data_IF_879552063195
#
_entry.id   IF_879552063195
#
_cell.length_a   1.000
_cell.length_b   1.000
_cell.length_c   1.000
_cell.angle_alpha   90.00
_cell.angle_beta   90.00
_cell.angle_gamma   90.00
#
_symmetry.space_group_name_H-M   'P 1'
#
loop_
_entity.id
_entity.type
_entity.pdbx_description
1 polymer ?
#
# COMPACT_ATOMS: atom_id res chain seq x y z
N UNK A 1 -13.90 23.37 -4.00
CA UNK A 1 -13.85 22.42 -4.66
C UNK A 1 -11.99 21.12 -3.97
N UNK A 2 -11.25 21.84 -3.72
CA UNK A 2 -10.36 21.28 -3.30
C UNK A 2 -10.44 20.35 -2.00
N UNK A 3 -11.17 21.47 -1.23
CA UNK A 3 -11.37 21.17 0.11
C UNK A 3 -12.52 20.09 -0.06
N UNK A 4 -13.01 19.42 -0.82
CA UNK A 4 -14.12 18.29 -0.81
C UNK A 4 -13.26 17.06 -0.73
N UNK A 5 -12.14 17.48 -0.94
CA UNK A 5 -10.47 15.96 -1.36
C UNK A 5 -10.61 16.13 -0.07
N UNK A 6 -10.85 16.65 1.14
CA UNK A 6 -9.70 16.54 2.36
C UNK A 6 -10.65 15.27 3.10
N UNK A 7 -11.29 14.62 3.40
CA UNK A 7 -11.85 13.80 3.86
C UNK A 7 -11.24 12.29 3.13
N UNK A 8 -10.59 12.59 2.20
CA UNK A 8 -10.40 11.28 1.07
C UNK A 8 -10.86 10.36 1.21
N UNK A 9 -12.83 10.66 1.02
CA UNK A 9 -13.75 9.55 0.60
C UNK A 9 -14.28 9.82 -0.34
N UNK A 10 -14.82 9.02 -1.09
CA UNK A 10 -15.57 9.12 -2.42
C UNK A 10 -17.12 8.59 -2.38
N UNK A 11 -18.16 8.59 -2.97
CA UNK A 11 -19.13 8.72 -3.37
C UNK A 11 -19.58 8.23 -4.90
N UNK A 12 -20.66 7.73 -4.97
CA UNK A 12 -20.93 7.43 -6.21
C UNK A 12 -22.91 7.78 -6.37
N UNK A 13 -23.31 8.11 -6.97
CA UNK A 13 -24.94 8.32 -7.21
C UNK A 13 -24.93 7.45 -8.34
N UNK A 14 -26.21 6.64 -8.66
CA UNK A 14 -26.58 6.24 -9.99
C UNK A 14 -28.22 6.08 -10.02
N UNK A 15 -28.32 6.82 -11.07
CA UNK A 15 -29.97 6.95 -11.25
C UNK A 15 -30.59 5.27 -12.49
N UNK A 16 -31.64 4.16 -12.24
CA UNK A 16 -32.32 3.53 -12.69
C UNK A 16 -33.77 4.30 -13.34
N UNK A 17 -34.12 3.02 -13.87
CA UNK A 17 -35.77 3.39 -14.12
C UNK A 17 -36.66 3.44 -13.14
N UNK A 18 -36.35 2.77 -12.08
CA UNK A 18 -37.34 2.74 -10.81
C UNK A 18 -36.50 3.04 -9.49
N UNK A 19 -35.58 3.56 -9.45
CA UNK A 19 -34.53 3.51 -8.50
C UNK A 19 -33.80 3.98 -8.90
N UNK A 20 -33.34 4.93 -7.38
CA UNK A 20 -31.85 5.91 -7.21
C UNK A 20 -30.63 5.33 -6.64
N UNK A 21 -30.04 5.51 -6.29
CA UNK A 21 -28.46 4.34 -5.35
C UNK A 21 -27.59 5.76 -4.72
N UNK A 22 -27.20 5.63 -3.38
CA UNK A 22 -25.63 6.21 -3.50
C UNK A 22 -25.61 4.90 -2.59
N UNK A 23 -23.90 4.81 -3.02
CA UNK A 23 -23.29 4.68 -2.26
C UNK A 23 -21.56 5.04 -1.50
N UNK A 24 -21.31 5.22 -0.89
CA UNK A 24 -20.26 5.83 -0.29
C UNK A 24 -19.55 5.09 0.40
N UNK A 25 -18.08 5.43 0.59
CA UNK A 25 -16.75 4.57 1.35
C UNK A 25 -17.20 5.17 3.24
N UNK A 26 -17.70 3.99 4.08
CA UNK A 26 -17.12 4.34 5.37
C UNK A 26 -15.77 4.23 6.03
N UNK A 27 -15.09 4.82 6.41
CA UNK A 27 -13.84 4.83 7.29
C UNK A 27 -14.37 5.13 8.45
N UNK A 28 -13.93 3.96 9.40
CA UNK A 28 -14.00 4.04 10.63
C UNK A 28 -12.24 4.48 11.01
N UNK A 29 -11.38 4.70 11.48
CA UNK A 29 -9.90 4.70 11.79
C UNK A 29 -9.69 3.88 13.04
N UNK A 30 -10.59 4.15 13.52
CA UNK A 30 -10.56 3.44 14.91
C UNK A 30 -11.53 3.13 15.72
N UNK A 31 -11.09 1.55 16.36
CA UNK A 31 -12.28 0.83 17.09
C UNK A 31 -13.00 1.23 18.23
N UNK A 32 -12.06 1.96 18.81
CA UNK A 32 -13.05 2.61 20.07
C UNK A 32 -14.08 4.02 19.45
N UNK A 33 -14.28 4.13 18.05
CA UNK A 33 -15.14 4.92 17.46
C UNK A 33 -16.62 4.01 17.37
N UNK A 34 -17.71 4.40 18.09
CA UNK A 34 -18.67 3.80 17.72
C UNK A 34 -18.95 4.14 16.21
N UNK A 35 -18.89 2.92 15.30
CA UNK A 35 -19.04 2.77 13.45
C UNK A 35 -20.55 3.32 13.05
N UNK A 36 -21.73 3.48 13.99
CA UNK A 36 -22.80 3.99 13.56
C UNK A 36 -22.86 5.27 13.74
N UNK A 37 -22.01 5.66 14.73
CA UNK A 37 -21.96 7.39 14.78
C UNK A 37 -21.27 8.13 13.11
N UNK A 38 -20.82 7.58 12.52
CA UNK A 38 -19.76 8.14 11.82
C UNK A 38 -20.80 7.42 10.12
N UNK A 39 -21.63 8.58 9.83
CA UNK A 39 -21.82 8.18 8.45
C UNK A 39 -21.85 10.03 7.29
N UNK A 40 -21.79 9.43 6.31
CA UNK A 40 -22.07 10.72 5.43
C UNK A 40 -23.30 10.41 4.78
N UNK A 41 -24.08 9.82 4.99
CA UNK A 41 -25.52 9.87 4.01
C UNK A 41 -26.73 10.42 5.66
N UNK A 42 -27.63 11.33 5.00
CA UNK A 42 -28.22 12.17 5.49
C UNK A 42 -29.78 11.74 5.16
N UNK A 43 -31.03 12.22 5.94
CA UNK A 43 -31.97 12.03 5.08
C UNK A 43 -32.43 13.65 5.66
N UNK A 44 -32.90 14.04 4.66
CA UNK A 44 -33.28 15.30 4.59
C UNK A 44 -35.01 15.76 4.83
N UNK A 45 -35.75 14.87 4.02
CA UNK A 45 -37.17 14.97 3.99
C UNK A 45 -37.28 13.25 4.00
N UNK A 46 -39.05 12.53 4.65
CA UNK A 46 -39.55 11.64 4.12
C UNK A 46 -39.13 11.19 2.87
N UNK A 47 -38.93 11.59 1.70
CA UNK A 47 -38.59 11.59 0.46
C UNK A 47 -37.09 11.52 -0.23
N UNK A 48 -36.51 12.35 0.45
CA UNK A 48 -35.30 13.34 -0.04
C UNK A 48 -34.15 12.99 0.74
N UNK A 49 -33.45 11.92 0.23
CA UNK A 49 -32.08 11.26 0.82
C UNK A 49 -31.11 12.02 -0.03
N UNK A 50 -29.88 12.39 1.18
CA UNK A 50 -28.31 12.86 0.57
C UNK A 50 -27.49 11.98 1.03
N UNK A 51 -25.73 12.77 0.39
CA UNK A 51 -24.74 11.87 1.12
C UNK A 51 -24.07 13.47 0.44
N UNK A 52 -23.34 13.95 1.89
CA UNK A 52 -22.42 14.87 2.04
C UNK A 52 -20.93 14.43 1.90
N UNK A 53 -20.21 15.31 0.80
CA UNK A 53 -18.75 14.68 1.01
C UNK A 53 -17.99 16.17 0.86
N UNK A 54 -17.25 16.52 1.78
CA UNK A 54 -15.83 17.42 2.33
C UNK A 54 -15.93 17.48 3.54
N UNK A 55 -15.55 19.09 3.66
CA UNK A 55 -15.34 18.73 5.16
C UNK A 55 -16.63 18.88 6.13
N UNK A 56 -16.17 17.90 6.90
CA UNK A 56 -17.49 17.15 8.07
C UNK A 56 -17.99 18.55 8.70
N UNK A 57 -17.79 19.09 9.04
CA UNK A 57 -18.61 20.28 9.79
C UNK A 57 -19.73 20.77 8.57
N UNK A 58 -19.01 21.45 7.68
CA UNK A 58 -19.67 22.10 6.40
C UNK A 58 -20.80 21.57 6.31
N UNK A 59 -20.38 20.11 5.87
CA UNK A 59 -21.75 19.15 5.96
C UNK A 59 -22.89 19.35 6.43
N UNK A 60 -22.24 18.75 8.04
CA UNK A 60 -23.73 18.59 8.54
C UNK A 60 -24.60 20.35 9.12
N UNK A 61 -23.94 21.17 8.57
CA UNK A 61 -24.38 22.85 8.75
C UNK A 61 -25.14 22.73 7.18
N UNK A 62 -24.46 22.50 5.92
CA UNK A 62 -25.23 22.33 4.90
C UNK A 62 -26.72 21.51 4.88
N UNK A 63 -26.78 20.09 5.61
CA UNK A 63 -27.36 18.90 5.66
C UNK A 63 -28.65 19.75 6.92
N UNK A 64 -28.13 20.35 7.87
CA UNK A 64 -29.26 20.91 8.22
C UNK A 64 -30.48 22.40 7.95
N UNK A 65 -29.41 22.85 6.81
CA UNK A 65 -30.08 24.37 6.34
C UNK A 65 -31.06 23.52 5.51
N UNK A 66 -30.56 22.37 4.87
CA UNK A 66 -31.67 21.73 3.56
C UNK A 66 -32.79 21.16 4.01
N UNK A 67 -32.80 20.54 5.77
CA UNK A 67 -34.05 20.03 6.73
C UNK A 67 -35.07 20.83 7.23
N UNK A 68 -34.21 22.12 7.21
CA UNK A 68 -34.99 23.21 7.46
C UNK A 68 -36.08 23.47 6.69
N UNK A 69 -35.30 24.16 5.46
CA UNK A 69 -35.88 24.28 3.79
C UNK A 69 -36.72 23.27 3.68
N UNK A 70 -36.75 22.36 3.56
CA UNK A 70 -37.70 20.79 3.09
C UNK A 70 -38.97 20.98 4.22
N UNK A 71 -38.53 21.25 5.04
CA UNK A 71 -39.44 21.34 6.38
C UNK A 71 -40.53 22.69 6.10
N UNK A 72 -39.84 24.03 6.12
CA UNK A 72 -40.58 25.16 5.79
C UNK A 72 -41.25 24.73 4.45
N UNK A 73 -40.87 24.36 3.67
CA UNK A 73 -41.76 24.31 2.06
C UNK A 73 -42.91 23.62 2.15
N UNK A 74 -42.95 22.04 3.58
CA UNK A 74 -43.80 21.17 4.06
C UNK A 74 -44.75 22.29 4.86
N UNK A 75 -44.64 22.95 5.16
CA UNK A 75 -45.70 23.83 6.55
C UNK A 75 -46.20 24.77 5.75
N UNK A 76 -45.36 25.20 4.53
CA UNK A 76 -46.13 26.42 3.93
C UNK A 76 -47.15 26.03 2.65
N UNK A 77 -46.67 24.60 2.18
CA UNK A 77 -47.22 24.41 0.64
C UNK A 77 -48.09 23.06 0.89
N UNK A 78 -48.01 22.48 2.23
CA UNK A 78 -48.87 21.21 2.43
C UNK A 78 -48.14 19.89 1.91
N UNK A 79 -47.11 19.60 1.29
CA UNK A 79 -47.07 18.39 0.37
C UNK A 79 -45.31 18.01 0.75
N UNK A 80 -44.24 17.51 0.41
CA UNK A 80 -43.45 17.06 0.79
C UNK A 80 -42.29 17.97 -0.48
N UNK A 81 -41.30 18.25 -0.35
CA UNK A 81 -40.30 19.66 -1.34
C UNK A 81 -39.95 18.39 -2.45
N UNK A 82 -40.08 19.29 -4.07
CA UNK A 82 -39.53 18.12 -4.76
C UNK A 82 -38.08 18.37 -4.40
N UNK A 83 -37.46 17.35 -5.24
CA UNK A 83 -35.69 17.49 -5.07
C UNK A 83 -35.34 17.74 -6.06
N UNK A 84 -35.31 18.35 -7.20
CA UNK A 84 -35.08 19.44 -7.68
C UNK A 84 -35.05 20.61 -6.94
N UNK A 85 -36.45 21.44 -6.40
CA UNK A 85 -36.30 22.53 -5.88
C UNK A 85 -35.76 22.78 -4.60
N UNK A 86 -35.47 21.29 -4.22
CA UNK A 86 -34.46 21.47 -3.11
C UNK A 86 -33.35 21.86 -3.30
N UNK A 87 -32.79 21.19 -4.29
CA UNK A 87 -31.05 21.04 -4.73
C UNK A 87 -31.43 22.82 -5.17
N UNK A 88 -31.80 23.44 -6.17
CA UNK A 88 -31.85 24.82 -5.93
C UNK A 88 -32.01 25.90 -5.46
N UNK A 89 -32.89 25.51 -4.46
CA UNK A 89 -32.66 26.41 -2.93
C UNK A 89 -31.48 25.98 -2.21
N UNK A 90 -30.79 25.11 -2.72
CA UNK A 90 -29.43 25.35 -2.15
C UNK A 90 -28.27 25.29 -2.61
N UNK A 91 -28.41 25.34 -3.90
CA UNK A 91 -27.83 26.14 -4.49
C UNK A 91 -27.48 27.51 -4.27
N UNK A 92 -28.69 28.08 -4.41
CA UNK A 92 -28.85 29.48 -4.26
C UNK A 92 -28.09 30.04 -3.35
N UNK A 93 -28.47 29.13 -1.97
CA UNK A 93 -27.41 29.45 -0.61
C UNK A 93 -26.40 29.29 -0.69
N UNK A 94 -25.93 28.21 -1.47
CA UNK A 94 -24.30 28.63 -1.82
C UNK A 94 -23.63 29.16 -2.60
N UNK A 95 -24.10 29.79 -3.32
CA UNK A 95 -24.02 31.13 -4.27
C UNK A 95 -23.96 32.40 -3.59
N UNK A 96 -25.29 32.59 -2.42
CA UNK A 96 -24.80 33.77 -1.51
C UNK A 96 -23.66 33.93 -0.66
N UNK A 97 -22.98 32.46 -0.12
CA UNK A 97 -21.79 32.79 0.22
C UNK A 97 -20.65 32.81 -0.78
N UNK A 98 -21.07 32.59 -2.11
CA UNK A 98 -19.49 33.13 -3.19
C UNK A 98 -19.49 34.34 -3.46
N UNK A 99 -20.55 34.80 -3.35
CA UNK A 99 -20.79 36.08 -3.89
C UNK A 99 -20.74 37.37 -2.53
N UNK A 100 -20.75 36.98 -1.26
CA UNK A 100 -20.22 38.17 0.11
C UNK A 100 -18.71 37.98 0.41
N UNK A 101 -18.14 38.80 0.64
CA UNK A 101 -16.90 38.69 0.63
C UNK A 101 -16.53 38.23 2.03
N UNK A 102 -17.50 39.07 2.94
CA UNK A 102 -17.27 38.15 4.67
C UNK A 102 -17.64 37.24 4.85
N UNK A 103 -17.93 36.16 3.69
CA UNK A 103 -18.39 34.75 4.21
C UNK A 103 -17.56 33.75 3.47
N UNK A 104 -17.07 33.04 4.11
CA UNK A 104 -16.62 31.57 3.63
C UNK A 104 -17.48 31.19 2.50
N UNK A 105 -17.01 30.20 1.55
CA UNK A 105 -17.80 29.33 0.71
C UNK A 105 -17.69 28.37 1.60
N UNK A 106 -18.94 27.22 1.13
CA UNK A 106 -18.79 25.80 2.03
C UNK A 106 -17.84 24.65 1.45
N UNK A 107 -16.71 24.06 2.02
CA UNK A 107 -16.13 23.11 1.28
C UNK A 107 -16.84 21.67 1.40
N UNK A 108 -17.91 21.78 1.03
CA UNK A 108 -18.79 20.52 0.37
C UNK A 108 -19.81 20.32 -0.25
N UNK A 109 -19.74 19.02 -1.00
CA UNK A 109 -20.50 18.72 -1.91
C UNK A 109 -21.87 18.15 -1.90
N UNK A 110 -22.54 17.97 -2.09
CA UNK A 110 -24.60 17.07 -1.95
C UNK A 110 -24.53 16.61 -2.83
N UNK A 111 -24.89 15.36 -2.70
CA UNK A 111 -25.44 14.67 -3.57
C UNK A 111 -26.82 13.95 -3.11
N UNK A 112 -28.06 14.62 -3.37
CA UNK A 112 -29.23 14.17 -3.21
C UNK A 112 -29.85 13.22 -4.17
N UNK A 113 -30.78 12.13 -3.61
CA UNK A 113 -31.27 11.21 -3.88
C UNK A 113 -33.16 11.31 -3.81
N UNK A 114 -33.89 10.87 -4.78
CA UNK A 114 -35.73 10.91 -4.58
C UNK A 114 -36.24 10.16 -5.91
N UNK A 115 -37.13 9.87 -5.21
CA UNK A 115 -38.21 8.97 -5.95
C UNK A 115 -39.43 10.08 -6.09
N UNK A 116 -39.55 10.92 -7.72
CA UNK A 116 -40.21 11.90 -7.65
C UNK A 116 -41.76 11.14 -8.16
N UNK A 117 -42.90 11.13 -8.19
CA UNK A 117 -44.35 10.40 -8.70
C UNK A 117 -44.37 11.02 -10.20
N UNK A 118 -44.06 11.81 -10.48
CA UNK A 118 -44.28 11.99 -12.10
C UNK A 118 -42.90 12.09 -13.04
N UNK A 119 -41.23 12.85 -11.99
CA UNK A 119 -39.82 12.05 -13.27
C UNK A 119 -39.34 10.87 -12.84
N UNK A 120 -39.55 10.52 -12.00
CA UNK A 120 -39.47 9.00 -11.66
C UNK A 120 -38.51 9.01 -10.45
N UNK A 121 -36.97 8.43 -10.31
CA UNK A 121 -36.23 8.56 -9.64
C UNK A 121 -35.19 9.45 -10.01
N UNK A 122 -34.86 10.29 -9.40
CA UNK A 122 -34.09 11.39 -9.54
C UNK A 122 -32.32 11.99 -8.36
N UNK A 123 -31.29 12.25 -9.53
CA UNK A 123 -30.27 12.64 -8.72
C UNK A 123 -29.71 13.79 -8.94
N UNK A 124 -29.35 14.35 -7.99
CA UNK A 124 -28.97 15.74 -7.97
C UNK A 124 -27.93 15.99 -7.89
N UNK A 125 -27.09 17.00 -7.89
CA UNK A 125 -25.83 17.29 -7.48
C UNK A 125 -25.35 18.65 -7.11
N UNK A 126 -25.55 19.25 -5.96
CA UNK A 126 -25.13 20.47 -5.80
C UNK A 126 -23.73 20.53 -5.43
N UNK A 127 -23.19 21.71 -6.10
CA UNK A 127 -21.36 21.95 -5.77
C UNK A 127 -21.30 23.18 -4.85
N UNK A 128 -20.01 23.32 -3.83
CA UNK A 128 -20.02 25.44 -3.16
C UNK A 128 -20.27 26.42 -3.97
N UNK A 129 -20.16 26.16 -5.37
CA UNK A 129 -20.29 27.39 -6.13
C UNK A 129 -21.34 27.49 -6.33
N UNK A 130 -22.23 27.21 -5.96
CA UNK A 130 -24.33 27.13 -6.28
C UNK A 130 -24.98 26.76 -7.73
N UNK A 131 -23.60 25.37 -8.09
CA UNK A 131 -24.11 24.98 -9.36
C UNK A 131 -24.98 23.43 -8.96
N UNK A 132 -25.97 23.41 -9.30
CA UNK A 132 -26.77 22.25 -9.24
C UNK A 132 -27.29 21.67 -11.01
N UNK A 133 -27.21 20.60 -11.00
CA UNK A 133 -27.65 19.62 -12.29
C UNK A 133 -28.38 18.34 -11.50
N UNK A 134 -29.66 17.75 -12.33
CA UNK A 134 -29.60 16.44 -12.21
C UNK A 134 -28.90 15.81 -13.32
N UNK A 135 -28.41 14.22 -12.89
CA UNK A 135 -27.77 13.65 -13.49
C UNK A 135 -27.70 11.90 -13.42
N UNK A 136 -27.68 11.06 -14.61
CA UNK A 136 -28.00 9.53 -14.60
C UNK A 136 -27.15 8.68 -13.58
N UNK A 137 -25.45 9.62 -13.84
CA UNK A 137 -24.61 9.24 -12.36
C UNK A 137 -23.78 10.49 -11.81
N UNK A 138 -23.20 10.02 -11.55
CA UNK A 138 -22.68 11.20 -10.60
C UNK A 138 -21.54 10.64 -9.45
N UNK A 139 -20.07 11.34 -9.22
CA UNK A 139 -19.08 10.39 -8.53
C UNK A 139 -19.04 11.90 -7.55
N UNK A 140 -18.58 11.82 -6.75
CA UNK A 140 -17.79 13.22 -5.62
C UNK A 140 -16.39 12.72 -4.94
N UNK A 141 -15.60 13.46 -4.64
CA UNK A 141 -14.65 12.81 -3.87
C UNK A 141 -13.45 12.84 -4.78
N UNK A 142 -11.98 12.48 -3.55
CA UNK A 142 -11.01 12.00 -4.28
C UNK A 142 -10.49 11.51 -5.65
N UNK A 143 -11.76 10.09 -5.66
CA UNK A 143 -11.33 9.94 -6.89
C UNK A 143 -12.61 9.93 -8.03
N UNK A 144 -12.95 11.00 -7.97
CA UNK A 144 -14.51 11.62 -9.05
C UNK A 144 -14.26 10.96 -10.23
N UNK A 145 -12.71 11.47 -10.41
CA UNK A 145 -12.59 11.59 -11.75
C UNK A 145 -12.25 10.17 -12.58
N UNK A 146 -11.63 9.03 -11.94
CA UNK A 146 -11.66 7.23 -12.03
C UNK A 146 -13.29 6.68 -12.16
N UNK A 147 -13.89 7.15 -11.14
CA UNK A 147 -15.27 6.72 -11.03
C UNK A 147 -15.98 7.21 -12.45
N UNK A 148 -16.48 8.53 -12.48
CA UNK A 148 -17.00 8.92 -13.31
C UNK A 148 -16.43 8.17 -14.87
N UNK A 149 -15.15 8.25 -15.18
CA UNK A 149 -14.98 7.63 -16.27
C UNK A 149 -15.24 6.47 -16.52
N UNK A 150 -15.25 5.29 -15.10
CA UNK A 150 -15.93 3.78 -15.10
C UNK A 150 -17.59 4.15 -15.83
N UNK A 151 -18.34 4.80 -14.58
CA UNK A 151 -19.81 5.01 -14.83
C UNK A 151 -19.78 5.25 -16.35
N UNK A 152 -19.16 6.74 -16.68
CA UNK A 152 -19.91 6.97 -18.25
C UNK A 152 -19.98 5.39 -19.68
N UNK A 153 -18.58 4.67 -19.55
CA UNK A 153 -18.21 3.56 -20.31
C UNK A 153 -19.48 2.22 -20.31
N UNK A 154 -20.01 2.02 -18.38
CA UNK A 154 -21.49 1.15 -18.27
C UNK A 154 -22.53 2.21 -18.41
N UNK A 155 -22.80 2.47 -18.36
CA UNK A 155 -23.91 3.46 -18.81
C UNK A 155 -24.22 3.62 -20.37
N UNK A 156 -23.21 4.16 -21.30
CA UNK A 156 -23.19 4.15 -22.66
C UNK A 156 -23.54 2.76 -23.05
N UNK A 157 -23.58 1.64 -22.61
CA UNK A 157 -23.70 0.24 -22.91
C UNK A 157 -25.08 -0.34 -22.74
N UNK A 158 -25.87 0.14 -21.58
CA UNK A 158 -27.26 0.30 -20.69
C UNK A 158 -27.36 1.58 -20.09
N UNK A 159 -28.25 1.94 -20.74
CA UNK A 159 -28.73 3.66 -20.18
C UNK A 159 -29.78 3.17 -19.24
N UNK A 160 -30.92 1.89 -19.41
CA UNK A 160 -32.16 1.79 -18.39
C UNK A 160 -31.47 0.32 -17.66
N UNK A 161 -31.37 1.05 -16.08
CA UNK A 161 -30.82 -0.09 -15.45
C UNK A 161 -31.97 -0.64 -14.28
N UNK A 162 -32.41 -1.76 -14.04
CA UNK A 162 -32.94 -2.53 -13.48
C UNK A 162 -32.94 -1.90 -11.76
N UNK A 163 -33.38 -2.43 -10.90
CA UNK A 163 -33.39 -1.90 -9.66
C UNK A 163 -31.88 -2.91 -9.02
N UNK A 164 -31.58 -4.20 -9.11
CA UNK A 164 -30.57 -4.61 -8.48
C UNK A 164 -29.19 -4.08 -9.55
N UNK A 165 -29.39 -4.17 -10.50
CA UNK A 165 -28.04 -3.88 -11.44
C UNK A 165 -27.77 -2.22 -10.93
N UNK A 166 -28.81 -1.23 -10.72
CA UNK A 166 -28.38 -0.09 -10.22
C UNK A 166 -27.50 -0.35 -8.95
N UNK A 167 -28.05 -0.79 -7.56
CA UNK A 167 -26.95 -1.38 -7.07
C UNK A 167 -25.21 -1.87 -7.38
N UNK A 168 -25.84 -3.00 -8.10
CA UNK A 168 -24.43 -3.60 -8.42
C UNK A 168 -23.32 -2.48 -8.92
N UNK A 169 -24.09 -1.55 -10.16
CA UNK A 169 -23.37 -0.43 -10.87
C UNK A 169 -22.41 0.45 -10.50
N UNK A 170 -23.76 1.09 -8.81
CA UNK A 170 -22.87 2.26 -8.00
C UNK A 170 -21.75 1.49 -6.89
N UNK A 171 -21.60 -0.04 -7.09
CA UNK A 171 -20.19 -0.47 -5.85
C UNK A 171 -19.54 -1.02 -6.56
N UNK A 172 -20.15 -1.46 -8.40
CA UNK A 172 -18.34 -1.54 -8.89
C UNK A 172 -18.06 -0.68 -9.38
N UNK A 173 -18.51 0.73 -9.54
CA UNK A 173 -18.01 1.92 -10.08
C UNK A 173 -16.93 2.53 -8.80
N UNK A 174 -17.60 2.28 -7.57
CA UNK A 174 -16.81 2.61 -6.16
C UNK A 174 -15.33 1.79 -6.07
N UNK A 175 -15.68 0.50 -6.26
CA UNK A 175 -14.80 -0.69 -6.23
C UNK A 175 -13.60 -0.54 -7.18
N UNK A 176 -13.73 -0.25 -8.60
CA UNK A 176 -13.46 0.02 -9.43
C UNK A 176 -12.26 0.89 -9.44
N UNK A 177 -12.92 2.31 -8.67
CA UNK A 177 -12.46 3.73 -8.28
C UNK A 177 -11.26 3.30 -7.36
N UNK A 178 -11.70 2.91 -6.35
CA UNK A 178 -10.43 2.23 -4.64
C UNK A 178 -9.47 1.47 -5.49
N UNK A 179 -9.79 0.58 -6.37
CA UNK A 179 -8.98 -0.57 -6.66
C UNK A 179 -8.91 -1.43 -5.57
N UNK A 180 -10.12 -2.02 -4.85
CA UNK A 180 -9.91 -2.19 -3.15
C UNK A 180 -11.41 -3.16 -3.47
N UNK A 181 -11.51 -4.39 -3.30
CA UNK A 181 -12.66 -5.30 -2.79
C UNK A 181 -12.77 -4.89 -1.27
N UNK A 182 -14.38 -3.40 -1.50
CA UNK A 182 -15.23 -2.76 -0.46
C UNK A 182 -15.84 -4.51 0.46
N UNK A 183 -15.90 -4.20 1.81
CA UNK A 183 -16.54 -5.22 2.57
C UNK A 183 -17.53 -4.29 3.07
N UNK A 184 -18.60 -5.47 3.67
CA UNK A 184 -19.81 -4.42 3.59
C UNK A 184 -19.83 -3.42 4.88
N UNK A 185 -18.98 -3.65 5.44
CA UNK A 185 -18.85 -2.60 7.20
C UNK A 185 -17.96 -1.14 6.38
N UNK A 186 -17.29 -1.74 5.51
CA UNK A 186 -16.54 -0.35 4.67
C UNK A 186 -17.21 0.99 3.66
N UNK A 187 -19.34 0.37 3.57
CA UNK A 187 -19.52 0.43 2.69
C UNK A 187 -20.87 1.31 2.99
N UNK A 188 -21.51 2.51 2.86
CA UNK A 188 -22.94 2.58 3.26
C UNK A 188 -23.51 2.98 2.09
N UNK A 189 -24.70 2.32 1.42
CA UNK A 189 -25.97 2.36 0.86
C UNK A 189 -26.71 2.63 0.69
N UNK A 190 -27.49 3.58 0.22
CA UNK A 190 -28.79 3.76 0.71
C UNK A 190 -29.64 3.62 -1.20
N UNK A 191 -30.65 3.38 -1.20
CA UNK A 191 -31.51 3.36 -2.22
C UNK A 191 -32.83 4.24 -2.18
N UNK A 192 -33.74 4.59 -3.10
CA UNK A 192 -34.83 5.05 -3.16
C UNK A 192 -35.41 3.96 -4.16
N UNK A 193 -36.58 3.64 -4.00
CA UNK A 193 -37.50 3.01 -5.23
C UNK A 193 -39.26 3.57 -5.66
N UNK A 194 -39.53 3.06 -6.57
CA UNK A 194 -40.63 3.22 -6.58
C UNK A 194 -41.91 2.54 -5.43
N UNK A 195 -41.74 1.11 -5.07
CA UNK A 195 -42.03 0.71 -3.72
C UNK A 195 -42.32 1.24 -2.89
N UNK A 196 -40.26 1.50 -2.21
CA UNK A 196 -40.49 2.16 -1.22
C UNK A 196 -39.82 3.82 -1.00
N UNK A 197 -41.06 4.68 -1.39
CA UNK A 197 -40.62 6.03 -1.40
C UNK A 197 -39.56 6.37 -0.81
N UNK A 198 -39.89 5.80 0.83
CA UNK A 198 -38.62 6.72 2.10
C UNK A 198 -37.43 6.38 2.31
N UNK A 199 -36.63 7.30 2.75
CA UNK A 199 -35.33 6.83 2.92
C UNK A 199 -35.19 5.76 3.71
N UNK A 200 -34.68 4.54 2.85
CA UNK A 200 -34.32 3.51 3.94
C UNK A 200 -32.71 3.39 3.76
N UNK A 201 -31.76 3.64 4.96
CA UNK A 201 -30.75 3.41 5.42
C UNK A 201 -30.59 1.31 5.34
N UNK A 202 -30.45 0.64 4.08
CA UNK A 202 -30.35 -0.60 4.33
C UNK A 202 -29.06 -1.15 3.73
N UNK A 203 -28.44 -1.33 5.01
CA UNK A 203 -27.25 -2.09 5.15
C UNK A 203 -27.40 -3.82 4.54
N UNK A 204 -28.54 -4.41 4.82
CA UNK A 204 -28.83 -5.61 4.21
C UNK A 204 -29.30 -6.20 2.70
N UNK A 205 -29.62 -4.88 2.18
CA UNK A 205 -29.68 -5.39 0.61
C UNK A 205 -28.67 -5.84 -0.26
N UNK A 206 -27.52 -5.34 0.36
CA UNK A 206 -26.20 -6.02 -0.18
C UNK A 206 -25.75 -7.60 0.21
N UNK A 207 -26.54 -8.21 0.85
CA UNK A 207 -25.89 -9.60 1.45
C UNK A 207 -26.21 -10.54 0.22
N UNK A 208 -27.72 -10.12 -0.45
CA UNK A 208 -27.87 -11.43 -1.55
C UNK A 208 -27.20 -10.82 -2.95
N UNK A 209 -27.16 -9.76 -3.48
CA UNK A 209 -25.97 -9.36 -4.50
C UNK A 209 -24.53 -10.17 -4.16
N UNK A 210 -24.14 -9.80 -3.01
CA UNK A 210 -22.76 -10.19 -2.54
C UNK A 210 -22.87 -11.90 -2.61
N UNK A 211 -23.76 -12.55 -1.96
CA UNK A 211 -23.76 -14.19 -2.22
C UNK A 211 -24.01 -14.39 -3.71
N UNK A 212 -24.93 -13.74 -4.33
CA UNK A 212 -25.01 -13.99 -5.80
C UNK A 212 -23.31 -14.02 -6.60
N UNK A 213 -23.14 -12.62 -6.44
CA UNK A 213 -21.59 -12.61 -6.84
C UNK A 213 -20.25 -13.32 -6.29
N UNK A 214 -20.46 -14.27 -5.20
CA UNK A 214 -20.09 -14.70 -4.54
C UNK A 214 -20.10 -15.84 -5.00
N UNK A 215 -21.15 -16.68 -4.91
CA UNK A 215 -21.85 -17.83 -6.15
C UNK A 215 -21.44 -17.93 -7.29
N UNK A 216 -21.33 -16.92 -8.07
CA UNK A 216 -21.02 -17.18 -9.41
C UNK A 216 -19.69 -17.79 -9.68
N UNK A 217 -19.49 -18.36 -11.11
CA UNK A 217 -18.52 -18.65 -11.67
C UNK A 217 -17.62 -18.07 -11.85
N UNK A 218 -16.67 -17.89 -10.77
CA UNK A 218 -15.46 -17.03 -11.12
C UNK A 218 -14.40 -17.95 -11.43
N UNK A 219 -14.05 -17.96 -12.71
CA UNK A 219 -12.34 -18.26 -13.05
C UNK A 219 -10.86 -17.61 -11.88
N UNK A 220 -10.77 -18.34 -11.10
CA UNK A 220 -10.27 -17.77 -9.62
C UNK A 220 -8.33 -18.09 -10.37
N UNK A 221 -7.63 -17.48 -10.50
CA UNK A 221 -6.42 -17.96 -10.89
C UNK A 221 -5.20 -17.98 -9.71
N UNK A 222 -4.38 -19.23 -9.11
CA UNK A 222 -4.46 -20.16 -10.48
C UNK A 222 -5.52 -21.69 -10.37
N UNK A 223 -5.97 -21.75 -11.70
CA UNK A 223 -6.62 -23.21 -11.51
C UNK A 223 -6.14 -24.15 -10.53
N UNK A 224 -7.32 -24.70 -10.36
CA UNK A 224 -6.54 -25.90 -9.40
C UNK A 224 -5.42 -25.51 -8.48
N UNK A 225 -5.33 -25.49 -7.10
CA UNK A 225 -3.72 -25.78 -6.38
C UNK A 225 -2.72 -26.82 -7.09
N UNK A 226 -2.44 -26.57 -7.77
CA UNK A 226 -0.69 -27.25 -8.30
C UNK A 226 -0.42 -26.92 -6.81
N UNK A 227 -0.51 -28.23 -5.87
CA UNK A 227 0.49 -28.19 -4.53
C UNK A 227 1.39 -27.14 -4.50
N UNK A 228 1.11 -25.95 -3.53
CA UNK A 228 2.25 -25.27 -4.02
C UNK A 228 3.57 -25.94 -3.47
N UNK A 229 4.34 -25.46 -4.27
CA UNK A 229 5.62 -26.68 -3.73
C UNK A 229 5.98 -26.00 -2.78
N UNK A 230 6.09 -26.65 -1.31
CA UNK A 230 6.06 -25.97 -0.02
C UNK A 230 7.56 -25.97 -0.15
N UNK A 231 8.02 -25.15 0.06
CA UNK A 231 9.21 -24.50 0.32
C UNK A 231 9.85 -25.06 0.71
N UNK A 232 11.06 -25.98 0.18
CA UNK A 232 11.22 -27.08 0.71
C UNK A 232 12.61 -26.54 2.14
N UNK A 233 12.00 -26.88 2.96
CA UNK A 233 13.15 -26.35 3.70
C UNK A 233 14.90 -26.42 4.08
N UNK A 234 15.52 -25.69 4.34
CA UNK A 234 16.62 -25.96 3.99
C UNK A 234 17.06 -27.07 4.49
N UNK A 235 16.85 -27.81 5.42
CA UNK A 235 17.28 -29.45 6.15
C UNK A 235 16.26 -30.41 5.25
N UNK A 236 15.21 -30.49 4.31
CA UNK A 236 14.52 -31.35 3.86
C UNK A 236 15.25 -31.26 2.16
N UNK A 237 16.04 -29.91 2.48
CA UNK A 237 16.73 -29.78 0.47
C UNK A 237 18.39 -30.30 0.70
N UNK A 238 19.09 -30.51 2.22
CA UNK A 238 20.08 -31.25 2.23
C UNK A 238 19.76 -32.69 2.56
N UNK A 239 18.81 -33.16 3.11
CA UNK A 239 18.63 -34.70 3.50
C UNK A 239 18.21 -35.22 2.03
N UNK A 240 17.61 -34.59 0.59
CA UNK A 240 17.40 -34.49 -0.65
C UNK A 240 19.14 -34.64 -1.55
N UNK A 241 19.84 -33.96 -0.76
CA UNK A 241 20.93 -33.72 -1.94
C UNK A 241 21.63 -35.43 -1.97
N UNK A 242 22.12 -35.50 -2.56
CA UNK A 242 22.91 -36.68 -3.42
C UNK A 242 24.10 -35.96 -4.51
N UNK A 243 25.22 -36.39 -4.15
CA UNK A 243 26.52 -36.09 -4.78
C UNK A 243 26.49 -36.48 -6.37
N UNK A 244 26.30 -35.62 -7.13
CA UNK A 244 26.41 -35.91 -8.99
C UNK A 244 27.48 -35.62 -9.33
N UNK A 245 28.54 -35.18 -9.51
CA UNK A 245 29.69 -34.80 -9.85
C UNK A 245 30.67 -35.96 -8.98
N UNK A 246 31.94 -36.01 -9.65
CA UNK A 246 33.20 -37.23 -9.13
C UNK A 246 33.83 -36.32 -8.03
N UNK A 247 33.81 -34.71 -8.45
CA UNK A 247 34.28 -33.69 -6.99
C UNK A 247 33.50 -34.30 -6.16
N UNK A 248 32.52 -34.04 -5.51
CA UNK A 248 31.43 -34.57 -5.05
C UNK A 248 31.06 -34.97 -4.19
N UNK A 249 31.83 -36.80 -5.13
CA UNK A 249 31.70 -37.53 -4.47
C UNK A 249 33.42 -37.88 -3.86
N UNK A 250 34.23 -37.68 -4.36
CA UNK A 250 35.26 -37.44 -3.50
C UNK A 250 34.98 -36.42 -2.02
N UNK A 251 34.39 -35.16 -1.92
CA UNK A 251 33.91 -34.32 -1.44
C UNK A 251 33.56 -34.83 -0.01
N UNK A 252 32.58 -35.67 -0.23
CA UNK A 252 31.81 -36.38 0.38
C UNK A 252 32.40 -37.46 0.96
N UNK A 253 33.60 -38.52 0.01
CA UNK A 253 34.04 -39.63 0.75
C UNK A 253 35.41 -38.80 1.33
N UNK A 254 35.96 -37.77 1.60
CA UNK A 254 36.81 -36.80 2.78
C UNK A 254 35.80 -36.42 3.95
N UNK A 255 34.39 -36.09 3.32
CA UNK A 255 34.10 -35.54 4.42
C UNK A 255 33.80 -36.64 5.63
N UNK A 256 32.66 -37.80 5.14
CA UNK A 256 32.55 -38.96 6.01
C UNK A 256 33.52 -39.90 6.55
N UNK A 257 34.89 -39.66 6.20
CA UNK A 257 36.02 -40.05 6.54
C UNK A 257 36.61 -39.45 7.52
N UNK A 258 36.43 -38.10 7.72
CA UNK A 258 36.80 -36.87 9.10
C UNK A 258 35.72 -37.71 10.17
N UNK A 259 36.79 -38.14 11.38
CA UNK A 259 36.19 -38.26 12.66
C UNK A 259 35.95 -37.20 13.36
N UNK A 260 36.42 -35.82 13.03
CA UNK A 260 35.69 -34.16 13.31
C UNK A 260 34.30 -33.69 12.99
N UNK A 261 33.94 -34.68 12.53
CA UNK A 261 32.21 -34.40 11.96
C UNK A 261 31.05 -34.33 13.08
N UNK A 262 30.57 -33.32 13.28
CA UNK A 262 29.55 -33.34 14.17
C UNK A 262 28.10 -33.62 13.20
N UNK A 263 27.34 -34.71 13.69
CA UNK A 263 25.90 -35.04 13.23
C UNK A 263 24.97 -34.14 14.16
N UNK A 264 23.43 -34.01 13.31
CA UNK A 264 22.69 -33.28 14.73
C UNK A 264 22.10 -33.89 15.71
N UNK A 265 22.81 -35.15 16.15
CA UNK A 265 21.98 -35.80 17.50
C UNK A 265 23.22 -36.25 17.88
N UNK A 266 24.56 -35.89 17.74
CA UNK A 266 25.92 -35.90 18.77
C UNK A 266 26.58 -34.98 19.40
N UNK A 267 26.85 -34.37 21.04
CA UNK A 267 27.33 -33.01 21.34
C UNK A 267 28.53 -32.76 20.99
N UNK A 268 29.54 -34.18 20.58
CA UNK A 268 30.90 -34.56 20.73
C UNK A 268 31.05 -35.27 19.25
N UNK A 269 32.57 -34.43 18.80
CA UNK A 269 32.87 -35.43 18.09
C UNK A 269 33.89 -36.48 18.07
N UNK A 270 33.47 -37.57 16.95
CA UNK A 270 34.13 -38.83 17.55
C UNK A 270 35.45 -38.91 18.20
N UNK A 271 36.71 -37.96 17.23
CA UNK A 271 37.70 -37.58 17.74
C UNK A 271 37.60 -36.68 19.06
N UNK A 272 36.94 -35.90 19.34
CA UNK A 272 36.64 -35.58 20.59
C UNK A 272 36.35 -36.42 21.87
N UNK A 273 35.57 -37.43 21.48
CA UNK A 273 35.43 -38.42 22.24
C UNK A 273 36.34 -39.29 22.72
N UNK A 274 37.26 -39.94 22.23
CA UNK A 274 38.34 -40.45 22.07
C UNK A 274 39.35 -39.83 22.80
N UNK A 275 39.37 -38.46 22.66
CA UNK A 275 40.57 -37.39 23.56
C UNK A 275 40.32 -37.29 24.81
N UNK A 276 38.68 -36.87 24.85
CA UNK A 276 38.34 -36.70 26.25
C UNK A 276 38.28 -38.53 27.04
N UNK A 277 37.57 -39.80 26.28
CA UNK A 277 38.29 -40.91 27.13
C UNK A 277 39.36 -41.20 27.94
N UNK A 278 40.52 -40.74 26.92
CA UNK A 278 42.06 -40.99 26.96
C UNK A 278 42.46 -40.03 28.23
N UNK A 279 41.86 -39.05 28.62
CA UNK A 279 42.02 -38.13 30.23
C UNK A 279 41.31 -38.25 31.14
N UNK A 280 42.10 -38.12 32.28
CA UNK A 280 41.46 -38.27 33.56
C UNK A 280 40.36 -37.38 33.67
N UNK A 281 39.64 -38.14 34.62
CA UNK A 281 38.14 -37.06 34.85
C UNK A 281 38.11 -36.27 35.06
N UNK A 282 39.11 -35.34 35.95
CA UNK A 282 39.09 -33.91 36.42
C UNK A 282 39.13 -33.02 34.90
N UNK A 283 40.66 -33.69 34.03
CA UNK A 283 40.81 -32.59 33.43
C UNK A 283 39.78 -32.84 32.21
N UNK A 284 39.50 -33.88 32.17
CA UNK A 284 38.18 -34.24 30.73
C UNK A 284 37.41 -33.28 31.23
N UNK A 285 37.08 -32.91 32.52
CA UNK A 285 35.92 -31.95 32.52
C UNK A 285 36.03 -30.48 32.00
N UNK A 286 37.64 -30.25 32.64
CA UNK A 286 38.02 -28.52 32.41
C UNK A 286 37.98 -28.53 30.79
N UNK A 287 38.40 -29.12 30.00
CA UNK A 287 38.75 -29.04 28.58
C UNK A 287 37.26 -28.71 27.90
N UNK A 288 36.23 -29.49 28.28
CA UNK A 288 34.64 -29.87 28.16
C UNK A 288 34.34 -28.59 28.31
N UNK A 289 34.16 -27.97 29.37
CA UNK A 289 34.03 -26.61 30.04
C UNK A 289 35.07 -25.56 28.94
N UNK A 290 36.09 -25.35 28.52
CA UNK A 290 36.70 -24.75 27.44
C UNK A 290 36.37 -25.11 26.53
N UNK A 291 35.83 -26.06 25.13
CA UNK A 291 35.45 -26.64 24.36
C UNK A 291 34.59 -25.68 24.38
N UNK A 292 33.24 -26.06 24.94
CA UNK A 292 31.66 -25.82 25.31
C UNK A 292 31.69 -23.88 25.05
N UNK A 293 33.09 -23.19 26.28
CA UNK A 293 33.34 -21.99 26.11
C UNK A 293 33.66 -21.78 24.62
N UNK A 294 34.62 -22.05 23.64
CA UNK A 294 35.10 -21.61 22.58
C UNK A 294 33.85 -21.30 21.80
N UNK A 295 33.17 -22.88 21.47
CA UNK A 295 31.88 -22.95 20.44
C UNK A 295 30.91 -21.94 20.90
N UNK A 296 30.30 -21.50 22.00
CA UNK A 296 29.60 -20.41 22.56
C UNK A 296 30.14 -19.19 21.66
N UNK A 297 31.53 -18.99 21.88
CA UNK A 297 32.02 -17.48 21.39
C UNK A 297 32.45 -17.27 20.13
N UNK A 298 32.61 -18.79 19.26
CA UNK A 298 32.26 -18.69 17.93
C UNK A 298 30.81 -18.27 16.99
N UNK A 299 29.56 -19.01 18.10
CA UNK A 299 28.33 -18.92 17.42
C UNK A 299 28.02 -17.52 17.91
N UNK A 300 27.96 -16.80 18.88
CA UNK A 300 27.84 -15.81 19.37
C UNK A 300 28.31 -14.75 18.50
N UNK A 301 29.93 -15.00 18.23
CA UNK A 301 30.82 -13.82 17.09
C UNK A 301 29.78 -13.83 15.63
N UNK A 302 29.58 -15.17 15.02
CA UNK A 302 28.74 -15.52 13.72
C UNK A 302 27.19 -14.84 14.19
N UNK A 303 26.71 -14.85 15.16
CA UNK A 303 25.03 -14.23 15.34
C UNK A 303 25.78 -12.86 15.09
N UNK A 304 26.12 -12.57 15.72
CA UNK A 304 26.48 -10.62 15.40
C UNK A 304 26.73 -10.19 14.14
N UNK A 305 27.62 -11.17 13.61
CA UNK A 305 28.07 -10.85 11.88
C UNK A 305 26.91 -10.99 11.00
N UNK A 306 25.88 -12.00 11.70
CA UNK A 306 24.66 -11.82 10.40
C UNK A 306 23.56 -11.16 11.05
N UNK A 307 23.82 -10.24 11.92
CA UNK A 307 22.87 -9.03 12.57
C UNK A 307 23.50 -8.05 11.94
N UNK A 308 24.91 -7.73 11.94
CA UNK A 308 25.71 -6.67 11.32
C UNK A 308 24.84 -6.85 9.85
N UNK A 309 25.35 -7.46 8.87
CA UNK A 309 24.69 -7.73 8.02
C UNK A 309 23.25 -7.29 7.26
N UNK A 310 22.39 -7.51 8.26
CA UNK A 310 20.83 -6.80 8.09
C UNK A 310 20.84 -5.55 8.04
N UNK A 311 21.55 -4.75 8.72
CA UNK A 311 21.34 -3.46 9.09
C UNK A 311 21.96 -2.51 7.88
N UNK A 312 20.89 -1.55 7.69
CA UNK A 312 20.78 -1.58 6.13
C UNK A 312 21.10 0.32 6.69
N UNK A 313 21.25 0.84 7.89
CA UNK A 313 21.11 2.28 7.81
C UNK A 313 22.49 3.34 7.17
N UNK A 314 22.31 3.81 6.39
CA UNK A 314 23.41 4.64 5.71
C UNK A 314 24.35 5.40 6.64
N UNK A 315 23.58 5.45 7.76
CA UNK A 315 24.73 6.66 8.94
C UNK A 315 25.76 5.37 9.38
N UNK A 316 25.23 4.37 10.07
CA UNK A 316 25.67 3.20 10.59
C UNK A 316 27.18 2.45 9.32
N UNK A 317 26.88 2.65 8.03
CA UNK A 317 27.80 2.43 7.73
C UNK A 317 28.89 3.07 7.05
N UNK A 318 29.04 4.42 7.41
CA UNK A 318 29.80 6.00 7.16
C UNK A 318 30.41 6.05 8.26
N UNK A 319 29.79 5.45 9.42
CA UNK A 319 30.77 5.45 10.70
C UNK A 319 31.50 4.25 10.72
N UNK A 320 31.12 2.88 10.18
CA UNK A 320 31.80 2.01 10.39
C UNK A 320 33.18 1.69 9.17
N UNK A 321 32.58 2.49 7.87
CA UNK A 321 33.88 2.62 6.89
C UNK A 321 35.15 4.09 7.08
N UNK A 322 34.53 4.47 8.06
CA UNK A 322 35.49 5.58 8.89
C UNK A 322 36.40 4.98 10.12
N UNK A 323 35.76 4.04 10.96
CA UNK A 323 36.48 3.45 11.49
C UNK A 323 37.43 2.12 11.17
N UNK A 324 37.02 1.20 10.08
CA UNK A 324 37.76 0.42 9.55
C UNK A 324 38.95 1.34 8.51
N UNK A 325 38.61 2.52 8.05
CA UNK A 325 39.88 3.48 7.43
C UNK A 325 40.99 3.56 8.34
N UNK A 326 40.52 4.02 9.79
CA UNK A 326 41.49 4.06 10.94
C UNK A 326 42.55 3.04 11.23
N UNK A 327 41.79 2.15 11.24
CA UNK A 327 42.46 0.65 11.80
C UNK A 327 43.58 0.59 10.63
N UNK A 328 42.85 0.68 9.59
CA UNK A 328 44.02 0.26 8.51
C UNK A 328 45.25 1.45 7.93
N UNK A 329 44.61 2.50 8.75
CA UNK A 329 45.77 3.41 8.59
C UNK A 329 47.00 2.89 9.63
N UNK A 330 46.32 2.32 11.05
CA UNK A 330 47.31 2.37 11.93
C UNK A 330 48.08 1.44 11.64
N UNK A 331 47.50 0.01 11.01
CA UNK A 331 48.26 -1.14 10.77
C UNK A 331 49.00 -0.90 9.70
N UNK A 332 48.70 0.27 8.94
CA UNK A 332 49.88 0.72 7.85
C UNK A 332 51.43 1.15 8.59
N UNK A 333 50.76 1.90 9.61
CA UNK A 333 52.03 2.80 9.67
C UNK A 333 52.78 1.75 11.17
N UNK A 334 52.28 0.71 11.97
CA UNK A 334 52.72 -0.08 12.38
C UNK A 334 53.54 -1.29 11.79
N UNK A 335 53.05 -1.30 10.58
CA UNK A 335 53.87 -2.46 9.50
C UNK A 335 54.83 -1.30 8.87
N UNK A 336 55.36 -0.18 8.52
CA UNK A 336 56.28 0.93 8.29
C UNK A 336 57.17 0.64 9.41
N UNK A 337 56.78 0.48 10.25
CA UNK A 337 58.34 0.44 11.65
C UNK A 337 58.50 -1.02 11.59
N UNK A 338 57.87 -2.20 11.54
CA UNK A 338 58.25 -3.58 11.22
C UNK A 338 58.93 -4.29 10.08
N UNK A 339 58.48 -3.81 8.95
CA UNK A 339 58.53 -4.58 8.01
C UNK A 339 58.32 -3.68 6.51
N UNK A 340 59.23 -2.51 5.91
CA UNK A 340 59.16 -1.90 5.02
C UNK A 340 58.54 -2.62 3.50
N UNK A 341 58.74 -3.61 2.88
CA UNK A 341 58.31 -4.39 2.18
C UNK A 341 56.84 -4.85 2.19
N UNK A 342 56.41 -5.36 3.43
CA UNK A 342 54.84 -5.80 3.37
C UNK A 342 54.54 -4.73 3.93
N UNK A 343 54.47 -3.10 3.95
CA UNK A 343 54.08 -1.78 3.21
C UNK A 343 53.62 -1.68 2.41
N UNK A 344 54.77 -1.60 1.56
CA UNK A 344 54.66 -1.30 -0.27
C UNK A 344 53.62 -2.43 -0.48
N UNK A 345 53.53 -3.57 -0.29
CA UNK A 345 52.33 -4.51 -0.62
C UNK A 345 50.81 -3.59 0.03
N UNK A 346 50.93 -3.75 1.00
CA UNK A 346 49.34 -3.39 1.72
C UNK A 346 48.78 -1.87 0.85
N UNK A 347 50.11 -0.64 0.69
CA UNK A 347 49.91 0.19 0.50
C UNK A 347 49.19 0.13 -1.43
N UNK A 348 49.94 -1.07 -2.32
CA UNK A 348 49.11 -1.59 -3.60
C UNK A 348 47.52 -1.86 -3.44
N UNK A 349 47.55 -2.96 -2.18
CA UNK A 349 46.33 -3.44 -1.95
C UNK A 349 45.24 -2.58 -1.29
N UNK A 350 45.72 -1.53 -1.14
CA UNK A 350 44.99 -0.17 -0.84
C UNK A 350 44.58 0.77 -1.95
N UNK A 351 45.38 0.65 -2.36
CA UNK A 351 45.08 1.58 -3.93
C UNK A 351 44.38 0.77 -4.78
N UNK A 352 44.18 -0.79 -4.84
CA UNK A 352 43.32 -1.11 -5.50
C UNK A 352 41.88 -1.81 -4.99
N UNK A 353 42.06 -1.20 -3.71
CA UNK A 353 40.77 -1.10 -3.05
C UNK A 353 40.20 -0.21 -3.71
N UNK A 354 40.73 1.58 -3.33
CA UNK A 354 40.15 2.79 -3.66
C UNK A 354 40.23 2.28 -5.47
N UNK A 355 40.92 1.61 -6.36
CA UNK A 355 40.27 1.53 -7.91
C UNK A 355 39.55 0.79 -7.70
N UNK A 356 38.78 -0.36 -7.36
CA UNK A 356 37.48 -1.14 -7.58
C UNK A 356 36.09 -0.66 -6.97
N UNK A 357 36.53 0.56 -5.20
CA UNK A 357 35.64 1.21 -4.47
C UNK A 357 35.21 2.37 -5.64
N UNK A 358 36.04 2.98 -6.54
CA UNK A 358 35.66 3.94 -7.09
C UNK A 358 35.38 3.47 -8.34
N UNK A 359 35.60 2.47 -8.93
CA UNK A 359 34.92 1.63 -10.31
C UNK A 359 33.35 1.10 -9.34
N UNK A 360 33.46 0.62 -8.57
CA UNK A 360 32.14 0.16 -8.12
C UNK A 360 30.66 1.13 -8.01
N UNK A 361 31.11 2.57 -7.86
CA UNK A 361 30.81 3.66 -7.03
C UNK A 361 30.00 3.77 -8.92
N UNK A 362 28.74 3.38 -9.01
CA UNK A 362 27.94 3.78 -10.23
C UNK A 362 28.13 5.28 -9.96
N UNK A 363 28.85 6.11 -10.51
CA UNK A 363 29.03 7.52 -11.45
C UNK A 363 27.87 7.07 -12.47
N UNK A 364 26.44 6.78 -12.40
CA UNK A 364 25.42 7.49 -13.31
C UNK A 364 26.13 9.30 -13.29
N UNK A 365 26.64 9.18 -14.45
CA UNK A 365 27.01 10.43 -15.12
C UNK A 365 25.82 11.12 -14.65
N UNK A 366 25.80 12.47 -13.25
CA UNK A 366 24.71 12.97 -13.06
C UNK A 366 24.64 14.20 -13.67
N UNK A 367 25.38 14.50 -14.01
CA UNK A 367 25.70 15.87 -14.60
C UNK A 367 25.51 15.62 -16.46
N UNK A 368 24.83 17.07 -17.14
CA UNK A 368 24.18 16.52 -18.44
C UNK A 368 25.81 16.59 -19.27
N UNK A 369 27.00 17.20 -19.20
CA UNK A 369 27.89 17.24 -18.96
C UNK A 369 28.61 16.19 -19.36
N UNK A 370 28.86 15.04 -18.50
CA UNK A 370 29.26 13.71 -17.93
C UNK A 370 28.63 13.06 -19.18
N UNK A 371 27.17 12.89 -19.25
CA UNK A 371 26.53 12.24 -19.59
C UNK A 371 27.09 12.51 -21.77
N UNK A 372 27.08 13.54 -21.94
CA UNK A 372 27.39 13.89 -22.92
C UNK A 372 28.91 13.35 -23.54
N UNK A 373 29.79 13.95 -22.51
CA UNK A 373 31.14 13.32 -22.60
C UNK A 373 31.28 11.74 -23.20
N UNK A 374 30.50 11.07 -22.35
CA UNK A 374 30.49 9.40 -22.39
C UNK A 374 29.48 9.29 -24.08
N UNK A 375 28.64 10.10 -24.34
CA UNK A 375 27.97 9.70 -25.67
C UNK A 375 28.50 10.03 -26.79
N UNK A 376 29.78 10.95 -26.92
CA UNK A 376 30.52 11.44 -27.99
C UNK A 376 31.90 10.91 -27.41
N UNK A 377 32.15 10.36 -26.79
CA UNK A 377 33.95 10.00 -26.68
C UNK A 377 34.02 8.57 -27.61
N UNK A 378 33.22 8.15 -28.05
CA UNK A 378 33.26 7.31 -29.52
C UNK A 378 33.24 8.45 -30.70
N UNK A 379 33.24 8.92 -30.82
CA UNK A 379 33.53 10.11 -32.12
C UNK A 379 34.03 11.43 -32.26
N UNK A 380 34.39 11.74 -31.02
CA UNK A 380 35.14 13.18 -30.56
C UNK A 380 36.43 12.52 -30.12
N UNK A 381 37.94 13.13 -30.37
CA UNK A 381 39.06 12.61 -29.81
C UNK A 381 39.12 13.44 -28.57
N UNK A 382 38.93 15.20 -28.79
CA UNK A 382 38.79 16.14 -27.47
C UNK A 382 37.93 15.06 -25.87
N UNK A 383 36.27 14.50 -26.55
CA UNK A 383 35.76 14.55 -25.64
C UNK A 383 35.91 12.59 -24.89
N UNK A 384 36.81 12.09 -26.06
CA UNK A 384 37.31 10.84 -25.53
C UNK A 384 39.17 10.98 -24.15
N UNK A 385 39.38 12.28 -24.81
CA UNK A 385 40.54 12.39 -23.84
C UNK A 385 40.22 12.80 -22.30
N UNK A 386 39.16 13.96 -22.62
CA UNK A 386 38.20 14.36 -20.92
C UNK A 386 37.28 13.32 -19.94
N UNK A 387 36.65 12.21 -21.18
CA UNK A 387 36.78 11.14 -20.24
C UNK A 387 37.93 10.21 -19.86
N UNK A 388 39.25 9.86 -20.51
CA UNK A 388 40.03 9.42 -19.91
C UNK A 388 40.26 10.03 -19.05
N UNK A 389 40.93 11.38 -18.83
CA UNK A 389 41.13 11.89 -17.49
C UNK A 389 40.33 11.77 -16.60
N UNK A 390 38.83 11.86 -16.18
CA UNK A 390 38.17 11.65 -15.48
C UNK A 390 38.16 10.34 -15.01
N UNK A 391 38.46 9.23 -15.39
CA UNK A 391 39.10 7.75 -14.93
C UNK A 391 40.80 7.70 -14.43
N UNK A 392 41.64 8.52 -14.73
CA UNK A 392 42.41 8.97 -13.88
C UNK A 392 42.13 9.62 -12.68
#
# INVERSE_FOLDING_TARGET
>A
FKAINSTNLTAVAVKGIDTAVIAVQKRVPDSLIVADSVTSIYNLSPTVGCCAIGMIPDCKFQVRRAQMEAAQWKYQNGYDMPCELLAKRMADKNQYYTQNAEMRSLGCAMIMISFDDEDGAVVFKVDPAGYYRGMKAVSVGVKQVTASSFLEKKIKKKADLNYDETIQLAIEALQSSLGIETRSKDLEVVVVSKKNKTFTKDLKVWNDVVKTNRLADQLQFPLNEETMLATEKAADRAEAFKPKTDFEKKMVAMWNGSKNNMTNDTVYTEAEMEIIRAMDVKEAKEKLNQMQKMRALISYREAKYRYAAKIKSKGYHRILKRQKRKQLIKEFDELLVRDPEAAKEKLKELENQRIIERGSLKHRARTKFQQDVVKYAGRDSKAKQVLEEHFR
#
